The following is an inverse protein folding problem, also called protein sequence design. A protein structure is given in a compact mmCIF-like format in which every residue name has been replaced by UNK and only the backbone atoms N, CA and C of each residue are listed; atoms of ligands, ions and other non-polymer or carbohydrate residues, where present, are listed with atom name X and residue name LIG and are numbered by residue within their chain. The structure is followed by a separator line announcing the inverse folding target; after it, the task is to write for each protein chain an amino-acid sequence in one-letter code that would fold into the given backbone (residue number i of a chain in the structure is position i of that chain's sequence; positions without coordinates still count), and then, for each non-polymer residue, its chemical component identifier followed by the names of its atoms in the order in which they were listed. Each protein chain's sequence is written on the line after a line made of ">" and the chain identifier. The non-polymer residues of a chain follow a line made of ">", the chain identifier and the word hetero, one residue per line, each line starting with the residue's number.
data_IF_198636745455
#
_entry.id   IF_198636745455
#
_cell.length_a   1.000
_cell.length_b   1.000
_cell.length_c   1.000
_cell.angle_alpha   90.00
_cell.angle_beta   90.00
_cell.angle_gamma   90.00
#
_symmetry.space_group_name_H-M   'P 1'
#
loop_
_entity.id
_entity.type
_entity.pdbx_description
1 polymer ?
#
# COMPACT_ATOMS: atom_id res chain seq x y z
N UNK A 1 -14.99 -67.68 -36.17
CA UNK A 1 -14.27 -65.96 -36.66
C UNK A 1 -15.24 -65.33 -37.47
N UNK A 2 -15.87 -64.50 -37.35
CA UNK A 2 -16.89 -63.81 -38.06
C UNK A 2 -16.40 -62.33 -37.57
N UNK A 3 -15.48 -61.67 -38.54
CA UNK A 3 -15.27 -60.08 -38.70
C UNK A 3 -16.67 -59.30 -39.00
N UNK A 4 -16.94 -58.89 -38.16
CA UNK A 4 -18.01 -57.93 -38.62
C UNK A 4 -17.45 -56.63 -39.31
N UNK A 5 -17.56 -56.47 -40.31
CA UNK A 5 -16.98 -55.22 -41.04
C UNK A 5 -18.14 -54.41 -40.99
N UNK A 6 -18.05 -52.82 -40.72
CA UNK A 6 -19.07 -52.21 -40.58
C UNK A 6 -19.28 -51.37 -42.01
N UNK A 7 -20.85 -51.35 -42.13
CA UNK A 7 -21.19 -50.75 -43.17
C UNK A 7 -20.43 -49.22 -43.59
N UNK A 8 -19.93 -49.41 -45.28
CA UNK A 8 -19.41 -48.45 -45.43
C UNK A 8 -19.85 -46.86 -45.10
N UNK A 9 -21.30 -46.70 -45.26
CA UNK A 9 -22.31 -45.65 -45.04
C UNK A 9 -21.81 -45.04 -43.82
N UNK A 10 -21.80 -46.10 -42.43
CA UNK A 10 -21.23 -45.86 -41.17
C UNK A 10 -20.13 -44.70 -41.04
N UNK A 11 -19.18 -45.74 -41.71
CA UNK A 11 -17.72 -44.99 -42.17
C UNK A 11 -17.93 -43.33 -42.39
N UNK A 12 -18.27 -43.49 -43.34
CA UNK A 12 -18.83 -41.98 -44.03
C UNK A 12 -19.24 -41.14 -42.96
N UNK A 13 -20.56 -41.77 -42.17
CA UNK A 13 -20.88 -40.46 -41.36
C UNK A 13 -19.71 -40.47 -40.15
N UNK A 14 -19.05 -41.21 -39.75
CA UNK A 14 -18.32 -40.90 -38.41
C UNK A 14 -17.37 -40.09 -39.01
N UNK A 15 -16.70 -40.38 -40.15
CA UNK A 15 -15.62 -39.31 -41.11
C UNK A 15 -16.35 -38.22 -40.88
N UNK A 16 -17.07 -37.99 -41.20
CA UNK A 16 -17.80 -36.59 -41.44
C UNK A 16 -18.51 -35.72 -40.12
N UNK A 17 -18.86 -37.09 -38.97
CA UNK A 17 -18.98 -36.30 -37.51
C UNK A 17 -17.12 -35.98 -37.07
N UNK A 18 -16.18 -36.75 -37.30
CA UNK A 18 -14.49 -36.55 -36.90
C UNK A 18 -14.48 -34.86 -37.58
N UNK A 19 -14.45 -34.67 -39.11
CA UNK A 19 -14.52 -33.74 -39.33
C UNK A 19 -15.13 -32.22 -39.46
N UNK A 20 -16.23 -32.61 -38.45
CA UNK A 20 -16.99 -31.74 -37.89
C UNK A 20 -16.23 -31.32 -36.61
N UNK A 21 -15.48 -31.96 -35.90
CA UNK A 21 -14.83 -31.96 -34.34
C UNK A 21 -13.33 -30.97 -34.87
N UNK A 22 -12.57 -30.95 -35.81
CA UNK A 22 -11.36 -30.57 -35.97
C UNK A 22 -11.81 -29.21 -37.02
N UNK A 23 -11.25 -28.30 -36.09
CA UNK A 23 -11.59 -26.66 -36.66
C UNK A 23 -12.34 -25.90 -35.99
N UNK A 24 -12.51 -25.50 -34.76
CA UNK A 24 -13.00 -24.19 -34.26
C UNK A 24 -11.38 -24.41 -33.13
N UNK A 25 -10.75 -23.99 -33.62
CA UNK A 25 -9.49 -22.83 -33.51
C UNK A 25 -10.35 -21.68 -33.88
N UNK A 26 -10.72 -21.51 -32.87
CA UNK A 26 -10.56 -19.80 -33.42
C UNK A 26 -9.10 -19.69 -32.31
N UNK A 27 -8.13 -19.83 -33.24
CA UNK A 27 -6.98 -18.27 -32.81
C UNK A 27 -8.30 -17.35 -32.78
N UNK A 28 -7.98 -17.06 -31.74
CA UNK A 28 -8.73 -15.28 -31.31
C UNK A 28 -7.58 -14.74 -31.72
N UNK A 29 -8.11 -13.99 -33.18
CA UNK A 29 -7.52 -13.18 -33.62
C UNK A 29 -6.97 -11.94 -32.48
N UNK A 30 -5.52 -12.10 -31.90
CA UNK A 30 -5.06 -11.72 -30.81
C UNK A 30 -5.45 -10.16 -31.19
N UNK A 31 -6.25 -9.24 -30.24
CA UNK A 31 -6.46 -7.95 -30.32
C UNK A 31 -5.24 -7.20 -30.10
N UNK A 32 -4.53 -6.51 -31.13
CA UNK A 32 -3.59 -5.71 -31.20
C UNK A 32 -3.70 -4.73 -30.43
N UNK A 33 -3.14 -4.79 -29.50
CA UNK A 33 -2.72 -3.39 -28.56
C UNK A 33 -2.23 -2.60 -28.65
N UNK A 34 -1.80 -1.21 -28.79
CA UNK A 34 -0.87 -0.48 -29.54
C UNK A 34 0.09 -0.53 -28.34
N UNK A 35 1.10 -0.32 -28.39
CA UNK A 35 2.38 -0.35 -27.33
C UNK A 35 3.33 1.08 -27.94
N UNK A 36 2.48 2.28 -28.94
CA UNK A 36 3.06 2.90 -29.01
C UNK A 36 3.28 4.49 -27.75
N UNK A 37 3.32 4.00 -26.90
CA UNK A 37 3.48 4.85 -25.39
C UNK A 37 2.14 6.09 -25.54
N UNK A 38 1.22 5.60 -25.95
CA UNK A 38 0.12 6.45 -25.62
C UNK A 38 -0.86 5.50 -24.65
N UNK A 39 -2.09 6.65 -23.90
CA UNK A 39 -3.02 5.87 -23.07
C UNK A 39 -3.26 5.22 -24.35
N UNK A 40 -4.11 3.63 -23.58
CA UNK A 40 -5.25 2.99 -24.46
C UNK A 40 -6.57 2.62 -23.67
N UNK A 41 -7.63 3.34 -24.19
CA UNK A 41 -8.45 3.22 -23.71
C UNK A 41 -9.33 1.62 -23.82
N UNK A 42 -9.81 1.26 -22.55
CA UNK A 42 -10.46 -0.42 -22.52
C UNK A 42 -11.73 -0.06 -21.59
N UNK A 43 -12.26 -1.20 -22.29
CA UNK A 43 -14.10 -1.45 -21.87
C UNK A 43 -14.22 -2.52 -21.67
N UNK A 44 -15.64 -3.05 -21.16
CA UNK A 44 -15.52 -4.67 -20.76
C UNK A 44 -15.31 -5.23 -22.10
N UNK A 45 -15.59 -5.05 -23.23
CA UNK A 45 -15.60 -5.90 -24.91
C UNK A 45 -13.61 -6.35 -24.99
N UNK A 46 -13.31 -5.28 -24.31
CA UNK A 46 -11.81 -5.89 -24.50
C UNK A 46 -10.76 -5.60 -23.69
N UNK A 47 -11.12 -5.52 -22.26
CA UNK A 47 -10.18 -5.60 -20.97
C UNK A 47 -9.71 -6.94 -20.95
N UNK A 48 -10.73 -7.95 -20.81
CA UNK A 48 -9.66 -9.56 -20.85
C UNK A 48 -8.44 -9.86 -21.89
N UNK A 49 -9.08 -9.46 -23.21
CA UNK A 49 -8.32 -9.67 -24.13
C UNK A 49 -6.54 -8.74 -23.63
N UNK A 50 -6.83 -7.55 -23.16
CA UNK A 50 -5.23 -7.00 -22.86
C UNK A 50 -4.98 -7.35 -22.12
N UNK A 51 -5.42 -8.00 -21.19
CA UNK A 51 -4.91 -8.60 -19.44
C UNK A 51 -3.84 -9.70 -20.29
N UNK A 52 -4.56 -10.75 -21.23
CA UNK A 52 -3.86 -11.94 -21.81
C UNK A 52 -2.70 -11.29 -23.02
N UNK A 53 -2.98 -9.87 -23.27
CA UNK A 53 -2.01 -9.63 -24.85
C UNK A 53 -0.69 -8.67 -23.84
N UNK A 54 -1.02 -8.29 -22.68
CA UNK A 54 0.43 -7.77 -22.34
C UNK A 54 0.46 -8.14 -20.89
N UNK A 55 1.87 -7.87 -20.63
CA UNK A 55 2.52 -9.10 -19.60
C UNK A 55 2.42 -7.77 -18.51
N UNK A 56 2.89 -6.65 -18.61
CA UNK A 56 2.68 -5.45 -17.81
C UNK A 56 1.98 -4.25 -18.30
N UNK A 57 0.29 -4.18 -17.43
CA UNK A 57 -0.62 -3.48 -17.80
C UNK A 57 -1.09 -2.31 -16.83
N UNK A 58 -0.79 -0.72 -16.77
CA UNK A 58 -0.76 -0.22 -15.63
C UNK A 58 -2.30 0.44 -16.19
N UNK A 59 -3.59 0.15 -15.42
CA UNK A 59 -5.05 0.74 -15.58
C UNK A 59 -5.52 1.93 -14.58
N UNK A 60 -5.72 2.96 -15.28
CA UNK A 60 -6.57 4.21 -14.46
C UNK A 60 -7.76 3.73 -14.55
N UNK A 61 -8.44 3.73 -13.39
CA UNK A 61 -10.26 3.06 -13.47
C UNK A 61 -11.08 4.56 -13.18
N UNK A 62 -11.00 5.22 -13.86
CA UNK A 62 -11.38 6.77 -13.55
C UNK A 62 -13.11 6.97 -14.11
N UNK A 63 -13.26 8.06 -13.43
CA UNK A 63 -14.80 8.53 -13.89
C UNK A 63 -14.98 9.88 -14.63
N UNK A 64 -15.58 10.05 -15.28
CA UNK A 64 -15.65 11.37 -16.16
C UNK A 64 -15.48 12.72 -15.45
N UNK A 65 -16.51 12.66 -14.14
CA UNK A 65 -16.49 13.90 -13.81
C UNK A 65 -15.67 14.01 -12.12
N UNK A 66 -14.94 12.66 -12.01
CA UNK A 66 -13.98 12.93 -10.89
C UNK A 66 -13.15 14.30 -11.18
N UNK A 67 -12.66 15.42 -10.67
CA UNK A 67 -11.73 16.32 -10.52
C UNK A 67 -10.31 15.31 -10.30
N UNK A 68 -9.81 14.38 -9.76
CA UNK A 68 -9.00 13.56 -8.98
C UNK A 68 -8.36 13.40 -10.38
N UNK A 69 -9.35 12.27 -11.07
CA UNK A 69 -9.04 11.80 -12.37
C UNK A 69 -8.36 12.89 -13.80
N UNK A 70 -9.03 13.79 -13.85
CA UNK A 70 -9.07 14.73 -14.77
C UNK A 70 -7.68 15.55 -14.58
N UNK A 71 -6.80 15.06 -13.40
CA UNK A 71 -5.10 16.38 -12.86
C UNK A 71 -4.54 14.82 -13.59
N UNK A 72 -5.21 13.50 -13.16
CA UNK A 72 -4.15 12.77 -13.36
C UNK A 72 -4.04 12.17 -14.92
N UNK A 73 -4.97 12.69 -15.62
CA UNK A 73 -4.60 11.87 -16.80
C UNK A 73 -3.49 12.75 -17.82
N UNK A 74 -3.37 13.88 -17.78
CA UNK A 74 -2.20 14.48 -18.38
C UNK A 74 -0.81 13.94 -17.50
N UNK A 75 -0.64 13.65 -16.37
CA UNK A 75 0.24 12.83 -15.87
C UNK A 75 0.70 11.26 -16.10
N UNK A 76 -0.60 10.71 -17.03
CA UNK A 76 -0.44 9.24 -16.94
C UNK A 76 -0.04 9.42 -18.91
N UNK A 77 -0.52 10.58 -19.36
CA UNK A 77 0.27 10.87 -20.99
C UNK A 77 1.42 11.16 -21.26
N UNK A 78 2.18 12.07 -20.19
CA UNK A 78 3.73 12.10 -20.20
C UNK A 78 4.25 10.80 -19.26
N UNK A 79 3.58 9.72 -18.57
CA UNK A 79 4.05 8.76 -18.26
C UNK A 79 4.38 7.64 -19.00
N UNK A 80 3.19 7.56 -19.89
CA UNK A 80 3.01 6.22 -20.62
C UNK A 80 4.25 6.16 -21.95
N UNK A 81 4.89 7.28 -22.84
CA UNK A 81 5.54 7.06 -23.62
C UNK A 81 6.93 6.23 -22.85
N UNK A 82 7.51 6.80 -21.29
CA UNK A 82 8.60 6.70 -20.98
C UNK A 82 8.58 5.30 -20.54
N UNK A 83 7.24 4.35 -20.18
CA UNK A 83 6.77 3.39 -19.66
C UNK A 83 6.77 2.01 -20.84
N UNK A 84 6.92 2.54 -22.01
CA UNK A 84 6.74 1.75 -23.25
C UNK A 84 7.85 1.73 -23.61
N UNK A 85 8.83 2.36 -23.54
CA UNK A 85 10.07 2.54 -23.76
C UNK A 85 11.21 1.71 -22.85
N UNK A 86 10.82 1.07 -21.80
CA UNK A 86 11.54 0.22 -20.99
C UNK A 86 11.97 -0.89 -21.75
N UNK A 87 13.11 -1.96 -21.33
CA UNK A 87 13.55 -3.29 -21.83
C UNK A 87 12.18 -4.27 -21.58
N UNK A 88 11.09 -3.87 -20.85
CA UNK A 88 9.77 -4.73 -20.33
C UNK A 88 9.03 -3.44 -20.57
N UNK A 89 8.45 -3.41 -21.31
CA UNK A 89 7.08 -2.34 -21.63
C UNK A 89 6.05 -2.43 -20.71
N UNK A 90 6.07 -1.22 -20.07
CA UNK A 90 4.67 -1.17 -19.06
C UNK A 90 3.27 -0.43 -20.13
N UNK A 91 2.49 -0.64 -20.74
CA UNK A 91 1.54 -0.36 -21.40
C UNK A 91 0.34 0.57 -20.49
N UNK A 92 -0.01 1.55 -20.54
CA UNK A 92 -0.94 2.67 -19.78
C UNK A 92 -2.24 2.89 -20.36
N UNK A 93 -3.27 2.13 -20.03
CA UNK A 93 -4.23 2.04 -19.93
C UNK A 93 -5.62 3.09 -19.14
N UNK A 94 -6.64 3.47 -19.69
CA UNK A 94 -7.22 3.78 -18.62
C UNK A 94 -9.02 3.25 -18.70
N UNK A 95 -9.78 3.13 -17.92
CA UNK A 95 -11.52 2.71 -17.95
C UNK A 95 -12.17 3.47 -17.32
N UNK A 96 -13.11 3.98 -17.83
CA UNK A 96 -14.14 4.28 -17.01
C UNK A 96 -15.28 3.16 -16.28
N UNK A 97 -14.84 3.08 -15.08
CA UNK A 97 -14.87 2.43 -14.21
C UNK A 97 -16.74 2.87 -14.01
N UNK A 98 -16.74 4.35 -14.09
CA UNK A 98 -18.57 4.80 -13.69
C UNK A 98 -19.44 4.32 -14.54
N UNK A 99 -19.24 4.07 -16.38
CA UNK A 99 -19.33 3.05 -17.35
C UNK A 99 -19.75 2.17 -16.99
N UNK A 100 -18.78 0.69 -16.79
CA UNK A 100 -17.89 -0.18 -16.84
C UNK A 100 -18.37 -0.60 -15.27
N UNK A 101 -19.46 -0.42 -14.60
CA UNK A 101 -19.47 -0.58 -13.27
C UNK A 101 -19.25 -2.18 -12.87
N UNK A 102 -19.62 -2.98 -13.29
CA UNK A 102 -19.14 -4.80 -13.46
C UNK A 102 -17.40 -4.74 -13.23
N UNK A 103 -17.23 -4.01 -14.26
CA UNK A 103 -15.54 -4.22 -14.59
C UNK A 103 -14.82 -3.57 -13.47
N UNK A 104 -15.57 -2.58 -12.60
CA UNK A 104 -15.15 -1.75 -11.60
C UNK A 104 -14.80 -2.56 -10.53
N UNK A 105 -16.07 -3.28 -10.02
CA UNK A 105 -16.85 -3.86 -9.02
C UNK A 105 -15.57 -5.20 -8.94
N UNK A 106 -15.61 -5.86 -10.07
CA UNK A 106 -15.22 -7.23 -10.16
C UNK A 106 -13.29 -7.04 -9.66
N UNK A 107 -12.91 -5.65 -9.50
CA UNK A 107 -11.23 -5.59 -9.30
C UNK A 107 -11.32 -4.56 -7.69
N UNK A 108 -12.97 -4.24 -7.43
CA UNK A 108 -12.73 -3.73 -5.82
C UNK A 108 -12.44 -2.16 -5.99
N UNK A 109 -13.12 -1.62 -7.32
CA UNK A 109 -12.94 -0.57 -7.27
C UNK A 109 -14.12 0.55 -6.64
N UNK A 110 -13.54 0.54 -5.41
CA UNK A 110 -14.85 1.95 -4.73
C UNK A 110 -15.04 2.94 -4.47
N UNK A 111 -13.46 3.79 -5.22
CA UNK A 111 -13.35 5.45 -4.99
C UNK A 111 -13.03 5.70 -6.56
N UNK A 112 -12.92 6.91 -6.90
CA UNK A 112 -11.93 7.03 -8.02
C UNK A 112 -10.99 8.31 -8.29
N UNK A 113 -9.75 8.51 -8.91
CA UNK A 113 -8.85 7.25 -9.12
C UNK A 113 -8.35 6.21 -8.89
N UNK A 114 -9.05 4.62 -9.20
CA UNK A 114 -7.96 3.41 -8.27
C UNK A 114 -7.07 3.12 -9.89
N UNK A 115 -5.84 2.81 -9.24
CA UNK A 115 -4.93 2.93 -10.20
C UNK A 115 -4.27 1.42 -9.71
N UNK A 116 -4.22 0.22 -10.96
CA UNK A 116 -3.86 -0.96 -10.80
C UNK A 116 -2.86 -1.18 -11.82
N UNK A 117 -1.02 -2.13 -11.30
CA UNK A 117 -0.42 -2.91 -12.37
C UNK A 117 -0.99 -3.97 -12.08
N UNK A 118 -1.33 -4.51 -13.36
CA UNK A 118 -1.09 -5.95 -13.94
C UNK A 118 -0.30 -6.45 -13.87
N UNK A 119 0.35 -7.40 -13.10
CA UNK A 119 1.37 -8.47 -13.71
C UNK A 119 1.02 -9.43 -14.28
N UNK A 120 1.28 -10.02 -15.82
CA UNK A 120 0.21 -11.33 -16.19
C UNK A 120 -1.09 -11.61 -15.76
N UNK A 121 -1.79 -10.59 -16.03
CA UNK A 121 -2.88 -10.72 -15.60
C UNK A 121 -3.46 -10.24 -13.66
N UNK A 122 -2.52 -10.54 -13.29
CA UNK A 122 -2.31 -10.76 -11.75
C UNK A 122 -2.50 -9.21 -10.98
N UNK A 123 -3.66 -8.63 -10.92
CA UNK A 123 -3.95 -6.87 -10.53
C UNK A 123 -3.20 -6.57 -8.87
N UNK A 124 -2.54 -5.45 -9.08
CA UNK A 124 -1.88 -5.12 -7.55
C UNK A 124 -2.18 -3.18 -7.39
N UNK A 125 -3.15 -3.11 -6.55
CA UNK A 125 -3.02 -1.66 -6.44
C UNK A 125 -2.11 -0.97 -6.40
N UNK A 126 -2.06 0.27 -7.02
CA UNK A 126 -0.90 1.04 -7.26
C UNK A 126 -1.25 2.51 -5.94
N UNK A 127 -0.70 2.55 -4.90
CA UNK A 127 -1.44 3.58 -3.77
C UNK A 127 0.15 4.94 -3.61
N UNK A 128 1.27 4.82 -5.14
CA UNK A 128 2.22 5.49 -4.67
C UNK A 128 1.77 6.82 -5.50
N UNK A 129 2.90 7.77 -5.74
CA UNK A 129 2.28 9.06 -6.67
C UNK A 129 2.29 9.34 -7.65
N UNK A 130 1.16 10.20 -7.71
CA UNK A 130 0.46 10.34 -9.02
C UNK A 130 0.77 11.18 -9.76
N UNK A 131 2.03 11.64 -9.97
CA UNK A 131 3.15 12.61 -10.08
C UNK A 131 3.89 11.71 -11.20
N UNK A 132 3.84 12.55 -13.09
CA UNK A 132 4.54 10.92 -13.94
C UNK A 132 5.86 10.96 -13.79
N UNK A 133 7.06 12.03 -13.16
CA UNK A 133 8.14 11.35 -12.85
C UNK A 133 8.21 10.46 -12.16
N UNK A 134 7.51 10.67 -10.89
CA UNK A 134 7.56 9.73 -9.39
C UNK A 134 6.70 8.21 -9.86
N UNK A 135 5.79 8.30 -10.71
CA UNK A 135 5.07 7.55 -11.08
C UNK A 135 5.59 6.55 -12.39
N UNK A 136 6.19 7.01 -13.34
CA UNK A 136 7.28 6.33 -13.65
C UNK A 136 8.48 5.40 -12.96
N UNK A 137 8.90 6.49 -11.95
CA UNK A 137 10.24 5.31 -10.71
C UNK A 137 9.97 4.53 -10.55
N UNK A 138 8.23 5.00 -9.76
CA UNK A 138 7.72 3.78 -8.84
C UNK A 138 7.43 2.45 -10.04
N UNK A 139 6.55 2.55 -11.26
CA UNK A 139 6.25 1.91 -11.63
C UNK A 139 7.46 0.59 -12.58
N UNK A 140 8.93 1.57 -12.88
CA UNK A 140 9.96 1.04 -13.32
C UNK A 140 10.38 -0.78 -12.46
N UNK A 141 9.80 -0.10 -11.15
CA UNK A 141 10.46 -1.26 -9.96
C UNK A 141 9.78 -2.53 -10.43
N UNK A 142 8.95 -2.65 -10.99
CA UNK A 142 8.20 -3.88 -11.08
C UNK A 142 8.70 -4.74 -12.37
N UNK A 143 9.29 -3.95 -13.04
CA UNK A 143 9.99 -4.44 -14.27
C UNK A 143 11.15 -4.42 -14.26
N UNK A 144 12.25 -3.96 -13.26
CA UNK A 144 13.47 -4.24 -12.88
C UNK A 144 13.26 -5.67 -12.75
N UNK A 145 15.05 -6.29 -12.62
CA UNK A 145 15.28 -7.25 -12.69
C UNK A 145 15.33 -7.44 -10.58
N UNK A 146 15.49 -8.83 -10.26
CA UNK A 146 15.30 -8.93 -9.30
C UNK A 146 16.40 -8.22 -8.10
N UNK A 147 17.85 -8.11 -8.83
CA UNK A 147 18.76 -8.48 -7.88
C UNK A 147 19.52 -7.60 -9.27
N UNK A 148 19.98 -5.91 -8.83
CA UNK A 148 21.06 -5.12 -9.79
C UNK A 148 22.31 -5.67 -9.92
N UNK A 149 22.72 -5.95 -10.78
CA UNK A 149 24.16 -5.93 -10.38
C UNK A 149 25.17 -4.37 -10.67
N UNK A 150 25.86 -4.16 -9.97
CA UNK A 150 26.76 -2.85 -9.94
C UNK A 150 28.17 -3.05 -9.88
N UNK A 151 28.91 -2.40 -11.05
CA UNK A 151 30.41 -2.28 -10.86
C UNK A 151 30.83 -1.54 -11.09
N UNK A 152 30.49 -0.37 -10.65
CA UNK A 152 31.13 0.96 -10.19
C UNK A 152 30.14 1.51 -9.26
N UNK A 153 31.25 2.07 -9.02
CA UNK A 153 30.46 3.58 -7.82
C UNK A 153 29.39 4.29 -8.63
N UNK A 154 29.80 4.70 -9.96
CA UNK A 154 28.82 5.73 -10.43
C UNK A 154 27.98 4.70 -10.65
N UNK A 155 27.71 3.09 -10.99
CA UNK A 155 27.07 2.63 -10.74
C UNK A 155 25.65 2.74 -10.14
N UNK A 156 26.41 2.38 -8.82
CA UNK A 156 26.01 2.57 -7.46
C UNK A 156 25.29 3.34 -6.93
N UNK A 157 25.76 5.12 -7.25
CA UNK A 157 24.95 6.17 -7.10
C UNK A 157 23.71 6.50 -8.33
N UNK A 158 24.15 6.09 -9.37
CA UNK A 158 22.88 6.39 -10.52
C UNK A 158 22.03 5.31 -9.74
N UNK A 159 22.50 3.84 -9.39
CA UNK A 159 20.73 3.18 -8.96
C UNK A 159 20.39 3.59 -7.76
N UNK A 160 20.67 4.02 -6.96
CA UNK A 160 19.93 4.67 -5.54
C UNK A 160 19.14 5.90 -6.00
N UNK A 161 19.85 7.09 -6.97
CA UNK A 161 19.04 8.16 -6.91
C UNK A 161 18.07 7.60 -8.61
N UNK A 162 18.18 6.43 -9.29
CA UNK A 162 17.18 6.17 -10.08
C UNK A 162 15.86 5.11 -9.37
N UNK A 163 16.12 4.38 -8.42
CA UNK A 163 15.27 4.01 -7.40
C UNK A 163 14.40 5.27 -6.20
N UNK A 164 14.95 6.40 -6.30
CA UNK A 164 14.03 7.47 -5.55
C UNK A 164 13.59 7.36 -4.35
N UNK A 165 12.50 7.33 -3.58
CA UNK A 165 12.68 7.63 -2.17
C UNK A 165 11.58 6.95 -1.96
N UNK A 166 10.83 6.42 -3.05
CA UNK A 166 9.27 5.82 -2.66
C UNK A 166 9.38 4.17 -1.65
N UNK A 167 10.31 3.42 -1.83
CA UNK A 167 11.05 2.44 -1.73
C UNK A 167 12.07 2.22 -0.90
N UNK A 168 12.48 1.34 0.47
CA UNK A 168 13.98 0.80 0.97
C UNK A 168 14.82 0.25 0.18
N UNK A 169 16.12 0.28 -0.32
CA UNK A 169 16.98 0.35 -1.03
C UNK A 169 18.26 -0.81 -0.08
N UNK A 170 18.06 -2.32 -1.03
CA UNK A 170 19.56 -2.91 0.18
C UNK A 170 20.55 -3.08 -1.15
N UNK A 171 22.18 -2.64 -0.57
CA UNK A 171 23.14 -2.23 -1.26
C UNK A 171 23.98 -3.77 -0.62
N UNK A 172 24.33 -4.78 -1.42
CA UNK A 172 25.12 -6.17 -1.22
C UNK A 172 26.37 -5.40 -1.70
N UNK A 173 27.35 -5.41 -0.53
CA UNK A 173 28.50 -5.83 -0.88
C UNK A 173 30.25 -6.82 -0.11
N UNK A 174 30.77 -7.07 -1.28
CA UNK A 174 31.30 -8.81 -1.05
C UNK A 174 29.96 -10.08 -0.54
N UNK A 175 28.93 -9.98 -1.22
CA UNK A 175 27.61 -10.74 -1.22
C UNK A 175 27.49 -11.66 -2.44
N UNK A 176 26.71 -12.51 -2.10
CA UNK A 176 26.23 -13.66 -3.11
C UNK A 176 25.47 -13.13 -3.84
N UNK A 177 25.31 -12.81 -4.69
CA UNK A 177 24.25 -12.16 -5.81
C UNK A 177 22.75 -13.07 -5.97
N UNK A 178 23.30 -14.24 -6.04
CA UNK A 178 21.92 -15.45 -6.21
C UNK A 178 21.20 -15.54 -4.84
N UNK A 179 22.02 -14.95 -3.37
CA UNK A 179 20.80 -15.27 -2.77
C UNK A 179 20.33 -13.99 -2.23
N UNK A 180 21.06 -12.86 -3.10
CA UNK A 180 20.49 -11.70 -2.70
C UNK A 180 18.80 -11.44 -3.65
N UNK A 181 19.57 -12.15 -5.03
CA UNK A 181 17.92 -11.85 -5.99
C UNK A 181 16.95 -12.93 -5.30
N UNK A 182 16.90 -13.90 -4.48
CA UNK A 182 15.97 -14.20 -3.31
C UNK A 182 15.06 -13.47 -2.76
N UNK A 183 15.77 -12.76 -2.22
CA UNK A 183 15.04 -11.61 -1.69
C UNK A 183 14.24 -10.86 -1.92
N UNK A 184 15.02 -10.37 -3.46
CA UNK A 184 14.53 -9.38 -4.53
C UNK A 184 13.42 -9.71 -4.82
N UNK A 185 13.23 -11.44 -5.53
CA UNK A 185 12.18 -11.62 -5.55
C UNK A 185 10.85 -11.77 -4.61
N UNK A 186 11.03 -12.47 -3.24
CA UNK A 186 10.33 -12.40 -2.44
C UNK A 186 9.28 -11.01 -1.80
N UNK A 187 10.85 -9.61 -2.04
CA UNK A 187 10.33 -8.36 -1.92
C UNK A 187 10.52 -7.42 -2.70
N UNK A 188 9.83 -8.13 -3.61
CA UNK A 188 9.92 -7.22 -5.33
C UNK A 188 9.26 -6.08 -4.90
N UNK A 189 7.80 -6.09 -4.53
CA UNK A 189 6.64 -5.23 -4.12
C UNK A 189 6.84 -3.85 -3.17
N UNK A 190 8.02 -4.37 -2.16
CA UNK A 190 8.32 -4.09 -1.18
C UNK A 190 9.85 -2.80 -1.01
N UNK A 191 10.73 -3.74 -1.86
CA UNK A 191 11.98 -3.02 -2.01
C UNK A 191 13.09 -3.53 -3.23
N UNK A 192 14.14 -2.19 -3.03
CA UNK A 192 15.05 -2.52 -3.87
C UNK A 192 15.73 -3.36 -3.99
N UNK A 193 16.87 -4.00 -4.64
CA UNK A 193 18.05 -4.92 -3.97
C UNK A 193 18.82 -4.83 -5.59
N UNK A 194 20.38 -4.27 -4.65
CA UNK A 194 21.73 -4.78 -5.73
C UNK A 194 22.09 -5.26 -5.12
N UNK A 195 23.51 -5.79 -6.22
CA UNK A 195 24.92 -6.63 -5.53
C UNK A 195 25.93 -5.41 -6.43
N UNK A 196 26.76 -4.60 -5.26
CA UNK A 196 27.84 -4.27 -5.74
C UNK A 196 29.15 -5.01 -5.92
N UNK A 197 29.44 -5.36 -7.02
CA UNK A 197 30.90 -6.22 -7.37
C UNK A 197 32.18 -4.90 -7.53
N UNK A 198 32.04 -4.04 -7.75
CA UNK A 198 33.05 -3.02 -7.74
C UNK A 198 32.96 -1.82 -6.71
N UNK A 199 33.66 -0.84 -5.73
CA UNK A 199 33.20 -0.11 -5.23
C UNK A 199 34.87 0.17 -4.52
N UNK A 200 34.62 1.72 -4.23
CA UNK A 200 35.79 2.42 -3.56
C UNK A 200 35.74 2.27 -2.06
N UNK A 201 37.02 3.09 -1.57
CA UNK A 201 36.91 3.05 0.12
C UNK A 201 35.84 4.64 0.36
N UNK A 202 35.61 5.40 -0.86
CA UNK A 202 34.90 6.78 -0.81
C UNK A 202 33.25 6.06 -0.44
N UNK A 203 32.87 4.86 -0.90
CA UNK A 203 31.62 4.35 -1.06
C UNK A 203 31.69 3.31 0.55
N UNK A 204 32.42 2.97 1.02
CA UNK A 204 32.70 1.99 2.51
C UNK A 204 32.35 3.54 3.18
N UNK A 205 33.10 4.80 3.25
CA UNK A 205 32.55 6.23 4.01
C UNK A 205 31.29 6.11 3.75
N UNK A 206 30.69 6.41 2.71
CA UNK A 206 29.68 6.65 2.14
C UNK A 206 28.45 6.22 2.98
N UNK A 207 28.35 4.57 3.08
CA UNK A 207 27.04 3.67 3.47
C UNK A 207 27.70 3.61 4.90
N UNK A 208 28.80 4.00 5.15
CA UNK A 208 29.38 3.72 6.95
C UNK A 208 29.86 2.14 7.34
N UNK A 209 30.41 1.51 6.27
CA UNK A 209 30.53 -0.03 6.48
C UNK A 209 32.43 -0.09 6.25
N UNK A 210 32.82 -0.83 7.08
CA UNK A 210 34.41 -1.21 7.55
C UNK A 210 34.53 -2.09 6.90
N UNK A 211 34.36 -3.35 6.42
CA UNK A 211 34.51 -4.74 6.05
C UNK A 211 32.97 -4.91 5.20
N UNK A 212 33.48 -6.44 4.55
CA UNK A 212 32.54 -7.10 3.57
C UNK A 212 32.84 -8.48 4.04
N UNK A 213 32.05 -9.39 4.18
CA UNK A 213 30.27 -8.81 3.36
C UNK A 213 29.61 -8.35 4.40
N UNK A 214 28.86 -6.98 4.04
CA UNK A 214 27.95 -6.39 4.00
C UNK A 214 26.77 -5.61 3.80
N UNK A 215 25.60 -5.82 4.18
CA UNK A 215 24.01 -5.82 3.53
C UNK A 215 23.85 -4.12 4.26
N UNK A 216 23.93 -3.11 3.36
CA UNK A 216 23.03 -1.65 3.43
C UNK A 216 21.70 -1.86 3.30
N UNK A 217 20.98 -1.52 4.17
CA UNK A 217 19.11 -1.06 3.84
C UNK A 217 19.36 0.41 4.11
N UNK A 218 18.84 0.99 3.38
CA UNK A 218 18.60 2.48 3.21
C UNK A 218 17.27 2.84 2.88
N UNK A 219 16.80 3.58 3.59
CA UNK A 219 15.68 4.29 3.35
C UNK A 219 15.49 5.83 3.22
N UNK A 220 15.39 6.25 1.78
CA UNK A 220 15.80 7.66 1.42
C UNK A 220 14.90 8.61 1.61
N UNK A 221 13.81 8.13 2.06
CA UNK A 221 12.52 8.98 2.76
C UNK A 221 13.35 9.79 3.91
N UNK A 222 13.24 8.62 4.81
CA UNK A 222 13.69 9.06 6.05
C UNK A 222 15.47 9.55 6.47
N UNK A 223 15.80 9.01 5.61
CA UNK A 223 17.46 9.78 5.27
C UNK A 223 17.61 8.63 6.46
N UNK A 224 17.74 7.20 6.53
CA UNK A 224 18.05 6.45 7.42
C UNK A 224 18.81 5.46 6.40
N UNK A 225 19.70 4.42 7.53
CA UNK A 225 20.51 3.26 6.79
C UNK A 225 20.85 2.37 8.20
N UNK A 226 20.91 1.28 7.66
CA UNK A 226 21.21 -0.08 8.81
C UNK A 226 22.16 -0.98 8.14
N UNK A 227 23.27 -1.37 8.74
CA UNK A 227 24.05 -2.45 8.86
C UNK A 227 23.90 -3.68 9.02
N UNK A 228 24.33 -4.77 8.02
CA UNK A 228 24.23 -5.67 8.42
C UNK A 228 25.52 -6.50 8.22
N UNK A 229 26.73 -7.10 9.19
CA UNK A 229 27.92 -7.96 8.38
C UNK A 229 27.53 -9.50 8.71
N UNK A 230 26.27 -9.81 8.55
CA UNK A 230 26.33 -10.96 8.99
C UNK A 230 25.66 -11.80 10.07
N UNK A 231 25.61 -13.52 10.04
CA UNK A 231 25.44 -14.18 9.50
C UNK A 231 24.80 -14.10 8.18
N UNK A 232 25.33 -14.45 6.96
CA UNK A 232 24.59 -14.25 5.28
C UNK A 232 23.65 -15.54 5.11
N UNK A 233 22.91 -16.20 6.29
CA UNK A 233 21.64 -17.69 6.10
C UNK A 233 20.59 -16.93 6.12
N UNK A 234 19.53 -18.16 6.13
CA UNK A 234 18.28 -18.00 5.62
C UNK A 234 17.64 -16.65 6.85
N UNK A 235 17.93 -17.65 7.99
CA UNK A 235 16.69 -16.88 8.98
C UNK A 235 17.09 -15.49 9.82
N UNK A 236 18.51 -15.33 9.44
CA UNK A 236 19.31 -13.91 10.03
C UNK A 236 19.36 -12.56 9.30
N UNK A 237 19.50 -13.32 7.85
CA UNK A 237 19.70 -12.45 6.50
C UNK A 237 17.80 -11.99 6.66
N UNK A 238 16.97 -13.17 6.73
CA UNK A 238 15.55 -12.12 6.59
C UNK A 238 14.79 -11.89 7.57
N UNK A 239 15.30 -12.06 8.46
CA UNK A 239 15.20 -11.14 9.99
C UNK A 239 15.52 -9.54 9.23
N UNK A 240 16.90 -9.10 9.35
CA UNK A 240 16.96 -8.14 9.07
C UNK A 240 16.51 -7.35 7.91
N UNK A 241 16.25 -7.98 6.80
CA UNK A 241 15.76 -7.47 5.60
C UNK A 241 14.28 -7.06 6.02
N UNK A 242 13.51 -8.26 6.63
CA UNK A 242 12.03 -7.79 7.18
C UNK A 242 11.89 -6.52 8.27
N UNK A 243 12.66 -6.43 9.08
CA UNK A 243 13.03 -5.41 9.80
C UNK A 243 13.25 -4.05 9.04
N UNK A 244 13.86 -4.39 7.84
CA UNK A 244 14.42 -3.11 7.57
C UNK A 244 13.79 -2.53 6.03
N UNK A 245 12.51 -3.39 5.98
CA UNK A 245 11.17 -2.98 4.94
C UNK A 245 10.85 -1.61 5.76
N UNK A 246 11.00 -1.10 7.22
CA UNK A 246 10.62 -0.06 8.02
C UNK A 246 11.73 0.69 8.28
N UNK A 247 11.52 1.81 8.29
CA UNK A 247 12.57 3.06 8.75
C UNK A 247 12.58 2.50 10.35
N UNK A 248 13.60 2.95 11.15
CA UNK A 248 14.12 2.62 12.50
C UNK A 248 12.58 2.98 13.28
N UNK A 249 12.27 4.11 12.88
CA UNK A 249 10.96 4.76 13.97
C UNK A 249 10.34 5.58 13.10
N UNK A 250 9.05 4.83 13.22
CA UNK A 250 8.15 5.01 12.04
C UNK A 250 6.95 6.04 12.34
N UNK A 251 6.82 6.84 11.14
CA UNK A 251 5.49 8.24 11.95
C UNK A 251 4.26 7.21 11.24
N UNK A 252 3.38 7.34 12.40
CA UNK A 252 2.78 6.09 12.34
C UNK A 252 1.31 7.34 11.17
N UNK A 253 1.19 6.99 10.24
CA UNK A 253 -0.09 8.04 9.31
C UNK A 253 -1.02 6.29 8.39
N UNK A 254 -1.85 6.66 7.64
CA UNK A 254 -2.27 5.55 7.20
C UNK A 254 -1.42 4.71 6.00
N UNK A 255 -0.51 5.40 5.44
CA UNK A 255 0.26 4.50 4.88
C UNK A 255 1.15 3.65 5.19
N UNK A 256 1.89 4.01 6.23
CA UNK A 256 2.78 3.35 7.58
C UNK A 256 1.99 2.28 8.46
N UNK A 257 0.84 2.96 8.89
CA UNK A 257 -0.20 1.51 9.33
C UNK A 257 -0.24 -0.29 8.31
N UNK A 258 -0.74 0.24 7.19
CA UNK A 258 -0.78 -0.30 6.08
C UNK A 258 0.37 -1.72 6.13
N UNK A 259 1.89 -1.10 6.29
CA UNK A 259 2.83 -1.50 5.95
C UNK A 259 3.48 -1.98 7.26
N UNK A 260 2.61 -1.75 8.62
CA UNK A 260 2.69 -2.16 10.15
C UNK A 260 1.93 -3.58 10.32
N UNK A 261 0.60 -3.31 9.21
CA UNK A 261 -0.38 -4.57 9.54
C UNK A 261 0.18 -6.21 9.08
N UNK A 262 1.06 -5.90 8.03
CA UNK A 262 2.18 -7.11 7.53
C UNK A 262 3.17 -7.52 8.83
N UNK A 263 3.50 -6.78 9.68
CA UNK A 263 4.83 -6.79 10.45
C UNK A 263 4.13 -7.64 11.66
N UNK A 264 4.60 -8.45 12.60
CA UNK A 264 4.00 -9.30 13.49
C UNK A 264 4.74 -8.67 15.00
N UNK A 265 5.55 -7.59 14.59
CA UNK A 265 6.36 -7.32 16.08
C UNK A 265 5.38 -6.26 16.60
N UNK A 266 5.62 -6.09 18.16
CA UNK A 266 5.01 -5.20 19.25
C UNK A 266 5.14 -3.35 18.48
N UNK A 267 4.56 -2.53 18.86
CA UNK A 267 4.83 -1.52 18.58
C UNK A 267 4.95 -0.93 19.71
N UNK A 268 6.39 -0.14 19.99
CA UNK A 268 6.63 0.82 21.05
C UNK A 268 5.62 2.20 20.16
N UNK A 269 4.73 2.66 20.70
CA UNK A 269 4.26 3.89 20.40
C UNK A 269 4.49 5.29 21.20
N UNK A 270 4.72 6.28 21.01
CA UNK A 270 4.96 7.57 21.01
C UNK A 270 4.18 8.51 21.06
N UNK A 271 3.34 8.98 21.85
CA UNK A 271 1.92 9.90 21.33
C UNK A 271 2.91 11.38 21.42
N UNK A 272 2.98 11.98 20.40
CA UNK A 272 3.14 13.68 20.71
C UNK A 272 2.43 14.47 20.92
N UNK A 273 2.41 16.11 21.16
CA UNK A 273 1.87 16.88 20.89
C UNK A 273 1.71 17.09 19.31
N UNK A 274 2.84 17.50 18.93
CA UNK A 274 2.79 18.07 17.46
C UNK A 274 4.46 17.31 17.21
N UNK A 275 4.40 16.39 15.86
CA UNK A 275 5.78 15.70 15.17
C UNK A 275 6.32 16.74 14.80
N UNK A 276 6.05 17.69 14.78
CA UNK A 276 6.73 18.58 13.85
C UNK A 276 7.78 19.26 14.23
N UNK A 277 7.47 19.72 15.41
CA UNK A 277 8.51 20.41 16.66
C UNK A 277 9.58 19.75 16.60
N UNK A 278 10.57 20.80 17.43
CA UNK A 278 12.02 20.77 17.80
C UNK A 278 12.41 19.69 18.74
N UNK A 279 11.28 19.63 19.48
CA UNK A 279 11.84 18.78 21.05
C UNK A 279 11.13 17.31 20.41
N UNK A 280 10.58 17.54 19.59
CA UNK A 280 9.81 15.76 18.83
C UNK A 280 10.86 15.58 18.05
N UNK A 281 11.56 15.84 17.04
CA UNK A 281 12.57 15.40 16.66
C UNK A 281 13.68 15.62 17.08
N UNK A 282 14.31 15.87 18.40
CA UNK A 282 15.25 15.52 19.35
C UNK A 282 14.69 14.21 20.02
N UNK A 283 13.54 13.78 20.47
CA UNK A 283 13.04 12.95 21.08
C UNK A 283 13.25 11.39 19.86
N UNK A 284 12.47 12.24 18.51
CA UNK A 284 12.70 11.13 17.59
C UNK A 284 14.26 10.70 17.40
N UNK A 285 15.46 11.36 17.79
CA UNK A 285 16.71 10.83 17.21
C UNK A 285 16.88 9.71 18.42
N UNK A 286 16.49 10.25 19.69
CA UNK A 286 16.34 9.11 20.95
C UNK A 286 16.06 8.05 20.35
N UNK A 287 14.95 7.82 20.08
CA UNK A 287 14.06 6.73 20.09
C UNK A 287 14.65 5.61 18.84
N UNK A 288 15.23 6.57 17.76
CA UNK A 288 16.23 5.81 16.55
C UNK A 288 17.35 4.64 17.71
N UNK A 289 18.10 5.55 18.19
CA UNK A 289 19.15 4.83 19.53
C UNK A 289 18.84 3.68 19.77
N UNK A 290 17.17 3.68 20.57
CA UNK A 290 16.61 2.61 20.81
C UNK A 290 16.18 1.79 20.29
N UNK A 291 15.57 2.39 18.63
CA UNK A 291 14.90 1.34 18.36
C UNK A 291 16.13 -0.27 17.35
N UNK A 292 17.43 1.06 17.13
CA UNK A 292 18.55 0.48 16.84
C UNK A 292 19.20 -1.10 17.70
N UNK A 293 18.65 -0.80 18.44
CA UNK A 293 19.40 -1.64 19.62
C UNK A 293 17.86 -2.96 20.13
N UNK A 294 16.78 -2.43 19.72
CA UNK A 294 15.68 -2.90 20.06
C UNK A 294 14.88 -3.57 18.59
N UNK A 295 15.19 -4.46 17.59
CA UNK A 295 14.94 -4.74 16.41
C UNK A 295 13.40 -5.68 16.73
N UNK A 296 13.82 -6.62 17.06
CA UNK A 296 12.25 -7.17 17.61
C UNK A 296 11.13 -6.41 17.88
N UNK A 297 11.30 -4.97 18.37
CA UNK A 297 10.24 -4.39 18.02
C UNK A 297 9.80 -3.10 17.39
N UNK A 298 8.77 -2.64 16.92
CA UNK A 298 8.71 -0.98 15.85
C UNK A 298 8.62 0.10 17.02
N UNK A 299 9.30 1.00 16.35
CA UNK A 299 9.23 2.25 17.40
C UNK A 299 8.53 2.81 16.37
N UNK A 300 7.35 3.43 17.30
CA UNK A 300 6.52 4.51 15.89
C UNK A 300 6.25 5.89 16.49
N UNK A 301 5.75 6.41 16.38
CA UNK A 301 5.62 8.13 16.60
C UNK A 301 4.17 8.53 16.06
N UNK A 302 3.26 9.37 16.87
CA UNK A 302 2.33 10.49 16.32
C UNK A 302 2.07 11.46 16.97
N UNK A 303 2.06 12.49 16.24
CA UNK A 303 1.35 13.71 16.97
C UNK A 303 -0.37 13.52 17.01
N UNK A 304 -0.37 14.61 18.24
CA UNK A 304 -2.25 14.88 18.35
C UNK A 304 -2.25 16.08 17.38
N UNK A 305 -1.35 17.03 16.93
CA UNK A 305 -1.64 17.69 15.71
C UNK A 305 -2.10 17.19 14.27
N UNK A 306 -1.36 16.39 14.08
CA UNK A 306 -1.12 15.52 12.88
C UNK A 306 -2.22 14.19 12.82
N UNK A 307 -2.78 13.74 13.70
CA UNK A 307 -3.89 12.64 13.68
C UNK A 307 -4.43 12.14 15.05
N UNK A 308 -5.39 12.95 15.70
CA UNK A 308 -5.92 13.50 16.61
C UNK A 308 -6.56 11.83 16.73
N UNK A 309 -8.15 11.99 16.32
CA UNK A 309 -8.79 10.93 15.49
C UNK A 309 -8.28 9.08 15.60
N UNK A 310 -6.99 9.12 15.71
CA UNK A 310 -5.97 8.21 15.75
C UNK A 310 -5.73 7.87 17.04
N UNK A 311 -5.36 9.10 18.05
CA UNK A 311 -4.61 9.16 19.01
C UNK A 311 -5.92 8.95 19.99
N UNK A 312 -6.62 9.36 19.67
CA UNK A 312 -8.19 9.02 21.16
C UNK A 312 -8.19 7.61 21.17
N UNK A 313 -7.91 6.40 20.58
CA UNK A 313 -7.79 5.50 20.25
C UNK A 313 -7.37 4.65 21.62
N UNK A 314 -6.14 5.43 21.60
CA UNK A 314 -5.53 5.37 23.20
C UNK A 314 -5.64 6.14 24.14
N UNK A 315 -7.17 6.35 24.67
CA UNK A 315 -7.43 6.99 25.62
C UNK A 315 -6.71 8.36 26.11
N UNK A 316 -6.08 8.97 24.83
CA UNK A 316 -4.93 10.12 25.30
C UNK A 316 -6.00 11.40 24.09
N UNK A 317 -5.45 12.10 25.15
CA UNK A 317 -6.31 13.31 24.24
C UNK A 317 -5.87 14.65 24.16
N UNK A 318 -6.33 15.99 24.13
CA UNK A 318 -5.36 17.36 24.11
C UNK A 318 -4.70 17.60 25.79
N UNK A 319 -5.48 17.15 26.40
CA UNK A 319 -5.53 17.50 28.21
C UNK A 319 -4.55 16.36 28.41
N UNK A 320 -4.18 15.74 28.10
CA UNK A 320 -3.37 14.53 28.13
C UNK A 320 -1.79 15.21 28.40
N UNK A 321 -0.90 14.82 29.67
CA UNK A 321 0.49 15.33 29.63
C UNK A 321 1.60 14.01 28.28
N UNK A 322 1.93 14.77 28.05
CA UNK A 322 3.08 14.30 26.67
C UNK A 322 4.57 14.76 26.61
N UNK A 323 5.58 14.09 25.79
CA UNK A 323 5.09 12.98 25.19
C UNK A 323 4.61 11.68 26.04
N UNK A 324 4.04 10.78 25.39
CA UNK A 324 3.66 9.27 26.18
C UNK A 324 3.93 8.10 25.10
N UNK A 325 5.20 7.56 25.95
CA UNK A 325 4.93 5.87 25.38
C UNK A 325 4.26 5.02 25.65
N UNK A 326 4.06 3.87 24.80
CA UNK A 326 3.16 2.66 25.16
C UNK A 326 3.83 1.60 24.31
N UNK A 327 3.33 0.91 24.95
CA UNK A 327 3.48 -0.73 23.83
C UNK A 327 2.14 -1.76 23.15
N UNK A 328 2.07 -1.59 22.24
CA UNK A 328 1.04 -1.94 21.12
C UNK A 328 0.65 -3.35 20.56
N UNK A 329 0.05 -3.84 20.90
CA UNK A 329 -0.04 -5.56 21.00
C UNK A 329 -0.14 -5.67 19.08
N UNK A 330 -1.27 -4.35 19.13
CA UNK A 330 -2.58 -4.96 17.63
C UNK A 330 -3.12 -5.80 17.74
N UNK A 331 -3.32 -6.94 18.75
CA UNK A 331 -3.73 -8.00 18.45
C UNK A 331 -4.99 -7.61 18.84
N UNK A 332 -6.34 -7.69 18.03
CA UNK A 332 -7.83 -7.21 18.64
C UNK A 332 -8.11 -8.95 19.03
N UNK A 333 -8.74 -8.55 20.44
CA UNK A 333 -8.98 -9.94 21.53
C UNK A 333 -10.61 -9.59 21.35
N UNK A 334 -11.37 -10.81 20.58
CA UNK A 334 -12.51 -10.77 20.86
C UNK A 334 -13.18 -11.03 22.50
N UNK A 335 -13.63 -10.55 22.85
CA UNK A 335 -14.41 -10.78 23.86
C UNK A 335 -16.14 -11.19 23.88
N UNK A 336 -16.49 -12.40 23.73
CA UNK A 336 -17.62 -13.40 23.73
C UNK A 336 -18.34 -12.94 25.39
N UNK A 337 -19.02 -11.83 25.39
CA UNK A 337 -19.51 -11.66 26.59
C UNK A 337 -20.87 -12.68 26.85
N UNK A 338 -20.94 -13.52 27.94
CA UNK A 338 -21.89 -14.42 28.03
C UNK A 338 -22.86 -14.11 28.90
N UNK A 339 -23.92 -12.92 28.25
CA UNK A 339 -25.32 -12.21 28.79
C UNK A 339 -26.55 -12.86 28.40
N UNK A 340 -26.87 -14.43 29.31
CA UNK A 340 -28.57 -14.87 29.35
C UNK A 340 -29.50 -15.08 27.40
N UNK A 341 -29.07 -16.08 27.31
CA UNK A 341 -30.03 -16.87 26.81
C UNK A 341 -31.21 -16.67 25.89
N UNK A 342 -30.47 -15.94 24.83
CA UNK A 342 -31.28 -15.79 23.60
C UNK A 342 -29.47 -15.72 22.18
N UNK A 343 -29.97 -16.81 21.61
CA UNK A 343 -28.81 -16.65 20.63
C UNK A 343 -29.09 -15.67 19.45
N UNK A 344 -28.35 -14.02 19.58
CA UNK A 344 -27.60 -13.45 18.80
C UNK A 344 -25.99 -13.51 19.24
N UNK A 345 -26.18 -14.03 17.80
CA UNK A 345 -24.44 -13.86 17.14
C UNK A 345 -23.77 -12.35 17.68
N UNK A 346 -23.19 -12.41 18.83
CA UNK A 346 -23.16 -10.79 18.88
C UNK A 346 -22.20 -9.50 18.52
N UNK A 347 -22.92 -9.43 17.78
CA UNK A 347 -22.59 -8.16 16.84
C UNK A 347 -22.58 -6.97 17.99
N UNK A 348 -21.76 -6.08 18.25
CA UNK A 348 -22.48 -4.76 19.02
C UNK A 348 -21.72 -3.72 18.03
N UNK A 349 -23.18 -3.73 17.25
CA UNK A 349 -22.88 -2.45 16.26
C UNK A 349 -23.60 -1.49 16.85
N UNK A 350 -23.09 -0.08 17.03
CA UNK A 350 -23.85 1.09 17.55
C UNK A 350 -24.38 1.67 16.24
N UNK A 351 -25.53 2.40 16.38
CA UNK A 351 -26.41 2.79 15.19
C UNK A 351 -25.88 3.22 13.91
N UNK A 352 -24.59 3.53 13.83
CA UNK A 352 -23.68 4.12 12.59
C UNK A 352 -22.51 2.87 12.08
N UNK A 353 -23.19 1.74 12.91
CA UNK A 353 -22.20 0.45 12.35
C UNK A 353 -20.83 0.52 12.81
N UNK A 354 -20.56 1.20 13.35
CA UNK A 354 -18.88 1.08 14.23
C UNK A 354 -19.04 -0.33 14.89
N UNK A 355 -17.87 -0.99 15.16
CA UNK A 355 -17.88 -2.12 15.68
C UNK A 355 -16.45 -1.64 16.62
N UNK A 356 -17.04 -1.82 18.17
CA UNK A 356 -16.11 -1.60 19.33
C UNK A 356 -15.25 -2.72 19.35
N UNK A 357 -13.74 -2.75 19.13
CA UNK A 357 -12.60 -4.14 19.88
C UNK A 357 -11.92 -3.44 20.64
N UNK A 358 -11.37 -4.37 21.71
CA UNK A 358 -10.64 -3.34 22.53
C UNK A 358 -9.05 -3.14 22.36
N UNK A 359 -8.56 -2.48 22.09
CA UNK A 359 -7.15 -2.48 22.00
C UNK A 359 -6.12 -2.51 23.20
N UNK A 360 -5.39 -3.84 23.07
CA UNK A 360 -4.83 -3.72 24.17
C UNK A 360 -3.41 -3.36 24.08
N UNK A 361 -2.79 -2.27 25.15
CA UNK A 361 -1.56 -2.06 25.52
C UNK A 361 -1.04 -2.82 26.67
N UNK A 362 0.21 -3.06 26.59
CA UNK A 362 0.73 -3.99 27.07
C UNK A 362 1.54 -2.95 28.90
N UNK A 363 1.76 -1.64 28.09
CA UNK A 363 1.96 -0.95 29.23
C UNK A 363 2.22 0.55 28.48
N UNK A 364 2.13 1.41 29.54
CA UNK A 364 2.20 3.09 29.52
C UNK A 364 3.13 3.92 29.85
N UNK A 365 4.39 4.40 29.59
CA UNK A 365 5.00 5.59 30.68
C UNK A 365 5.05 6.75 29.81
N UNK A 366 4.58 8.10 30.93
CA UNK A 366 4.99 9.12 30.33
C UNK A 366 6.83 9.34 30.81
N UNK A 367 7.27 10.32 29.72
CA UNK A 367 8.63 10.73 29.28
C UNK A 367 8.75 12.14 30.09
N UNK A 368 9.51 12.30 31.02
CA UNK A 368 9.34 13.67 31.38
C UNK A 368 11.10 14.53 30.88
N UNK A 369 11.24 15.37 30.93
CA UNK A 369 12.10 16.32 30.49
C UNK A 369 13.24 15.76 31.24
N UNK A 370 14.71 15.83 30.72
CA UNK A 370 15.49 15.16 31.62
C UNK A 370 16.33 14.55 29.97
N UNK A 371 16.85 13.24 31.23
CA UNK A 371 17.51 11.88 30.85
C UNK A 371 16.19 10.64 30.12
N UNK A 372 16.16 11.04 29.12
CA UNK A 372 14.82 10.35 28.12
C UNK A 372 15.52 8.94 27.42
N UNK A 373 16.74 9.17 27.31
CA UNK A 373 17.22 8.01 26.71
C UNK A 373 17.12 6.92 27.93
N UNK A 374 17.76 7.07 29.50
CA UNK A 374 17.59 6.47 30.47
C UNK A 374 16.02 6.07 31.27
N UNK A 375 15.33 6.54 30.60
CA UNK A 375 13.68 6.27 30.53
C UNK A 375 12.89 5.63 29.73
N UNK A 376 13.35 5.60 28.53
CA UNK A 376 12.75 4.49 27.58
C UNK A 376 13.91 2.94 27.55
N UNK A 377 15.20 3.36 28.38
CA UNK A 377 15.62 2.10 28.61
C UNK A 377 15.05 0.87 29.51
N UNK A 378 14.65 2.03 31.00
CA UNK A 378 14.16 1.20 32.11
C UNK A 378 12.85 0.97 31.65
N UNK A 379 11.52 1.81 30.45
CA UNK A 379 10.62 0.88 30.17
C UNK A 379 10.84 0.24 29.41
N UNK A 380 11.38 -0.20 28.56
CA UNK A 380 11.59 -1.80 27.44
C UNK A 380 11.86 -2.46 28.88
N UNK A 381 13.10 -2.35 29.85
CA UNK A 381 13.17 -3.91 30.90
C UNK A 381 12.15 -4.19 31.64
N UNK A 382 11.45 -3.25 32.03
CA UNK A 382 10.21 -2.90 32.58
C UNK A 382 9.07 -3.75 32.13
N UNK A 383 8.87 -3.57 30.88
CA UNK A 383 7.99 -4.37 29.86
C UNK A 383 8.68 -5.72 29.83
N UNK A 384 9.97 -5.89 29.02
CA UNK A 384 10.53 -7.35 28.70
C UNK A 384 10.20 -8.00 30.07
N UNK A 385 10.66 -7.69 31.85
CA UNK A 385 10.34 -8.14 32.61
C UNK A 385 8.80 -8.37 33.38
N UNK A 386 7.77 -8.09 32.43
CA UNK A 386 6.21 -8.16 32.46
C UNK A 386 6.10 -7.03 33.90
N UNK A 387 6.58 -5.61 33.95
CA UNK A 387 6.75 -5.38 34.98
C UNK A 387 5.21 -4.02 35.03
N UNK A 388 5.26 -3.81 33.76
CA UNK A 388 4.40 -2.96 33.15
C UNK A 388 3.06 -3.58 33.35
N UNK A 389 2.21 -2.11 33.76
CA UNK A 389 0.96 -1.78 34.28
C UNK A 389 -0.02 -2.31 32.82
N UNK A 390 -0.48 -3.15 32.95
CA UNK A 390 -1.07 -3.34 31.39
C UNK A 390 -2.75 -2.46 31.40
N UNK A 391 -3.24 -2.20 30.58
CA UNK A 391 -4.35 -1.19 30.19
C UNK A 391 -4.99 -1.56 28.94
N UNK A 392 -6.30 -2.39 29.31
CA UNK A 392 -6.92 -2.74 28.49
C UNK A 392 -7.53 -1.38 27.97
N UNK A 393 -7.99 -1.02 26.84
CA UNK A 393 -8.10 0.12 26.31
C UNK A 393 -9.49 0.05 25.13
N UNK A 394 -10.97 0.43 25.93
CA UNK A 394 -11.89 0.45 24.63
C UNK A 394 -11.53 1.30 23.68
N UNK A 395 -12.06 0.66 22.27
CA UNK A 395 -12.10 1.73 21.30
C UNK A 395 -12.19 1.23 20.05
N UNK A 396 -12.78 1.72 18.75
CA UNK A 396 -12.73 1.57 17.91
C UNK A 396 -11.91 -0.07 17.15
N UNK A 397 -12.04 -1.11 16.47
CA UNK A 397 -11.43 -2.00 16.19
C UNK A 397 -9.96 -1.29 14.94
N UNK A 398 -8.46 -1.84 15.29
CA UNK A 398 -7.79 -1.30 14.04
C UNK A 398 -8.23 -1.80 12.67
N UNK A 399 -8.79 -2.68 12.74
CA UNK A 399 -9.00 -3.02 10.92
C UNK A 399 -10.70 -2.57 11.08
N UNK A 400 -11.31 -2.55 12.06
CA UNK A 400 -12.59 -1.20 11.82
C UNK A 400 -12.14 0.38 11.30
N UNK A 401 -10.94 0.59 12.37
CA UNK A 401 -10.37 2.05 11.99
C UNK A 401 -10.13 2.35 10.61
N UNK A 402 -9.07 1.68 9.89
CA UNK A 402 -8.75 1.42 8.81
C UNK A 402 -9.84 1.40 7.99
N UNK A 403 -10.86 0.49 8.20
CA UNK A 403 -12.00 0.41 7.18
C UNK A 403 -12.68 1.86 7.44
N UNK A 404 -12.94 2.11 8.70
CA UNK A 404 -13.85 3.65 8.60
C UNK A 404 -12.96 4.53 8.28
N UNK A 405 -11.40 4.51 8.09
CA UNK A 405 -11.18 5.77 7.40
C UNK A 405 -11.50 5.89 6.05
N UNK A 406 -11.49 4.67 5.40
CA UNK A 406 -12.07 4.66 3.96
C UNK A 406 -13.74 5.03 3.63
N UNK A 407 -14.53 4.44 4.88
CA UNK A 407 -15.54 4.48 4.76
C UNK A 407 -16.30 6.00 5.17
N UNK A 408 -15.22 6.95 5.63
CA UNK A 408 -15.43 8.34 6.19
C UNK A 408 -15.80 9.04 4.79
N UNK A 409 -14.85 8.96 3.94
CA UNK A 409 -15.15 9.49 2.61
C UNK A 409 -16.99 9.35 1.93
N UNK A 410 -17.09 8.27 2.34
CA UNK A 410 -18.38 7.75 1.32
C UNK A 410 -19.53 8.53 2.37
N UNK A 411 -19.29 9.00 4.20
CA UNK A 411 -20.21 9.84 4.55
C UNK A 411 -20.09 10.94 4.23
N UNK A 412 -19.23 11.58 3.74
CA UNK A 412 -18.61 12.95 3.57
C UNK A 412 -19.01 13.28 1.99
N UNK A 413 -19.28 12.32 0.91
CA UNK A 413 -20.45 12.12 -0.26
C UNK A 413 -21.61 11.86 -0.02
N UNK A 414 -22.01 11.13 0.87
CA UNK A 414 -23.74 11.55 1.63
C UNK A 414 -23.88 12.79 1.72
N UNK A 415 -23.21 13.55 2.71
CA UNK A 415 -23.74 14.14 3.18
C UNK A 415 -23.92 15.54 2.23
N UNK A 416 -22.74 15.36 1.05
CA UNK A 416 -22.24 16.19 -0.03
C UNK A 416 -23.66 16.30 -1.03
N UNK A 417 -24.31 14.85 -1.02
CA UNK A 417 -25.11 13.93 -1.78
C UNK A 417 -26.66 14.91 -1.60
N UNK A 418 -26.75 14.31 -0.07
CA UNK A 418 -28.14 15.52 0.50
C UNK A 418 -27.98 16.79 0.11
N UNK A 419 -27.03 17.43 1.03
CA UNK A 419 -26.74 18.96 0.63
C UNK A 419 -26.99 19.37 -1.00
N UNK A 420 -26.80 18.72 -2.29
CA UNK A 420 -27.04 18.98 -3.39
C UNK A 420 -28.73 18.76 -3.93
N UNK A 421 -29.11 17.46 -3.31
CA UNK A 421 -30.80 17.20 -3.47
C UNK A 421 -31.38 18.64 -2.49
N UNK A 422 -31.19 19.00 -1.49
CA UNK A 422 -31.53 20.35 -1.05
C UNK A 422 -31.59 21.34 -1.92
N UNK A 423 -30.38 21.31 -1.94
CA UNK A 423 -30.25 22.46 -3.02
C UNK A 423 -31.02 22.59 -3.89
N UNK A 424 -31.01 21.10 -5.04
CA UNK A 424 -32.16 21.26 -6.01
C UNK A 424 -33.39 21.51 -5.87
N UNK A 425 -34.05 21.06 -4.71
CA UNK A 425 -35.09 20.87 -3.87
C UNK A 425 -35.70 22.25 -3.92
N UNK A 426 -34.32 23.23 -3.53
CA UNK A 426 -34.59 24.30 -2.98
C UNK A 426 -34.95 25.33 -4.22
N UNK A 427 -33.54 25.19 -5.55
CA UNK A 427 -34.34 26.08 -6.92
C UNK A 427 -35.82 25.57 -6.97
N UNK A 428 -35.71 24.42 -7.25
CA UNK A 428 -36.96 23.92 -7.91
C UNK A 428 -38.40 24.76 -7.58
N UNK A 429 -38.26 25.13 -6.13
CA UNK A 429 -39.30 25.73 -5.11
C UNK A 429 -39.82 27.34 -5.33
N UNK A 430 -38.85 27.43 -6.61
CA UNK A 430 -38.97 29.28 -6.94
C UNK A 430 -40.05 29.59 -8.32
N UNK A 431 -40.58 28.69 -9.05
CA UNK A 431 -40.84 29.23 -10.10
C UNK A 431 -42.64 29.63 -10.18
N UNK A 432 -43.41 29.14 -9.22
CA UNK A 432 -45.18 30.11 -9.32
C UNK A 432 -44.64 31.26 -8.56
N UNK A 433 -44.27 32.51 -9.62
CA UNK A 433 -45.20 33.84 -9.39
C UNK A 433 -46.12 34.05 -10.06
N UNK A 434 -47.38 34.48 -10.61
CA UNK A 434 -48.09 34.10 -11.49
C UNK A 434 -48.13 35.86 -12.13
N UNK A 435 -48.33 35.67 -13.62
CA UNK A 435 -48.26 36.85 -14.57
C UNK A 435 -49.83 37.81 -14.23
N UNK A 436 -49.66 39.26 -13.93
CA UNK A 436 -51.27 39.54 -13.93
C UNK A 436 -51.37 40.01 -15.84
N UNK A 437 -52.77 39.86 -15.81
CA UNK A 437 -53.19 39.95 -16.85
C UNK A 437 -53.38 41.73 -17.55
N UNK A 438 -52.80 41.54 -18.76
CA UNK A 438 -53.32 43.53 -18.95
C UNK A 438 -54.47 43.09 -19.95
N UNK A 439 -54.94 44.25 -19.45
CA UNK A 439 -56.80 44.86 -20.20
C UNK A 439 -56.06 45.41 -20.73
N UNK A 440 -57.08 45.35 -22.16
CA UNK A 440 -57.09 46.32 -23.28
C UNK A 440 -57.85 47.51 -22.81
N UNK A 441 -57.86 48.75 -22.86
CA UNK A 441 -58.68 49.88 -22.87
C UNK A 441 -57.93 50.94 -23.89
N UNK A 442 -59.11 51.59 -24.69
CA UNK A 442 -59.02 52.24 -25.94
C UNK A 442 -57.35 52.94 -26.18
#
# INVERSE_FOLDING_TARGET
>A
MATRVLPPALLSFILLLLLSLSARDTVAAGEDFPRDGRVIDLDDSNFEAALGAIDFLFVDFYAPWCGHCKRLAPELDEAAPVLSGLSEPIVVAKVNADKYRKLGSKYGVDGFPTLMLFIHGVPIEYTGSRKADQLVRNLKKFVSPDVSILESDSAIKNFVENAGISFPIFLGFGVNDSLIAEYGRKYKKRAWFAVAKDFSEDIMVAYEFDKVPALVAIHPKYKEQSLFYGPFEENFLEDFVRQSLLPLVVPINTETLKMLSDDQRKVVLTILEDDSDENSTQLVKILRSAANANRDLVFGYVGIKQWDGFVETFDVSKSSQLPKLLVWDRDEEYELHPYKNHCVTGMFLTSDGTVFLSMKVDGSERLEEGDQASQISQFLEGYRAGRTTKKKISGPSFMGFLNSLVSLNSLYILIFVIALLFVMVYFAGQDDTPQPRRIHEE
#
